data_IF_416768478763
#
_entry.id   IF_416768478763
#
_cell.length_a   1.000
_cell.length_b   1.000
_cell.length_c   1.000
_cell.angle_alpha   90.00
_cell.angle_beta   90.00
_cell.angle_gamma   90.00
#
_symmetry.space_group_name_H-M   'P 1'
#
loop_
_entity.id
_entity.type
_entity.pdbx_description
1 polymer ?
#
# COMPACT_ATOMS: atom_id res chain seq x y z
N UNK A 1 -36.96 -36.53 19.19
CA UNK A 1 -36.31 -35.31 18.90
C UNK A 1 -34.62 -36.07 18.77
N UNK A 2 -34.08 -36.20 17.64
CA UNK A 2 -32.68 -36.56 17.85
C UNK A 2 -31.40 -35.08 18.03
N UNK A 3 -30.88 -35.46 18.98
CA UNK A 3 -29.86 -33.98 19.24
C UNK A 3 -28.31 -34.28 18.50
N UNK A 4 -28.50 -33.38 17.85
CA UNK A 4 -27.11 -33.25 16.97
C UNK A 4 -25.78 -33.32 17.87
N UNK A 5 -25.17 -34.33 17.34
CA UNK A 5 -23.49 -34.65 18.39
C UNK A 5 -22.81 -33.09 18.39
N UNK A 6 -22.54 -33.19 19.80
CA UNK A 6 -21.65 -31.29 20.52
C UNK A 6 -20.76 -31.71 19.70
N UNK A 7 -19.65 -32.48 19.06
CA UNK A 7 -18.41 -32.64 18.50
C UNK A 7 -18.96 -31.69 16.75
N UNK A 8 -20.01 -31.80 16.48
CA UNK A 8 -20.22 -31.41 15.16
C UNK A 8 -20.90 -29.93 15.20
N UNK A 9 -21.47 -29.52 16.62
CA UNK A 9 -21.69 -28.01 16.97
C UNK A 9 -19.91 -27.70 16.89
N UNK A 10 -19.29 -28.24 17.14
CA UNK A 10 -18.28 -27.67 17.59
C UNK A 10 -17.14 -27.50 16.14
N UNK A 11 -17.58 -28.06 15.50
CA UNK A 11 -16.76 -28.08 14.16
C UNK A 11 -17.44 -26.72 13.00
N UNK A 12 -19.04 -26.94 13.44
CA UNK A 12 -19.66 -25.39 12.34
C UNK A 12 -18.84 -24.23 13.75
N UNK A 13 -18.51 -24.12 14.65
CA UNK A 13 -18.61 -23.48 15.85
C UNK A 13 -17.26 -22.77 15.35
N UNK A 14 -16.25 -23.84 15.06
CA UNK A 14 -14.58 -23.69 14.69
C UNK A 14 -14.92 -23.23 13.14
N UNK A 15 -15.48 -23.20 12.35
CA UNK A 15 -15.40 -23.16 10.67
C UNK A 15 -15.97 -21.52 10.89
N UNK A 16 -17.23 -21.27 11.79
CA UNK A 16 -17.64 -19.70 12.05
C UNK A 16 -16.42 -18.70 12.37
N UNK A 17 -15.71 -19.34 13.47
CA UNK A 17 -14.70 -18.81 13.97
C UNK A 17 -13.66 -18.46 13.30
N UNK A 18 -13.46 -19.52 12.06
CA UNK A 18 -11.92 -18.97 11.01
C UNK A 18 -12.59 -18.36 9.82
N UNK A 19 -13.65 -18.14 9.61
CA UNK A 19 -14.19 -17.85 8.73
C UNK A 19 -14.28 -16.14 9.26
N UNK A 20 -14.84 -15.80 10.56
CA UNK A 20 -14.91 -14.36 11.12
C UNK A 20 -13.21 -13.71 11.09
N UNK A 21 -12.13 -14.80 11.63
CA UNK A 21 -11.02 -14.20 11.43
C UNK A 21 -10.61 -14.04 9.77
N UNK A 22 -10.99 -14.63 8.92
CA UNK A 22 -10.70 -14.28 7.47
C UNK A 22 -11.25 -13.17 6.99
N UNK A 23 -12.41 -12.64 7.43
CA UNK A 23 -13.44 -11.90 7.17
C UNK A 23 -12.51 -10.25 7.50
N UNK A 24 -12.05 -10.39 9.28
CA UNK A 24 -11.47 -9.39 9.50
C UNK A 24 -9.91 -9.03 9.07
N UNK A 25 -9.15 -10.07 8.43
CA UNK A 25 -8.04 -10.46 7.11
C UNK A 25 -8.21 -9.33 6.34
N UNK A 26 -9.16 -9.65 5.26
CA UNK A 26 -10.31 -9.14 4.19
C UNK A 26 -10.06 -7.47 4.34
N UNK A 27 -10.91 -7.68 5.51
CA UNK A 27 -11.18 -5.60 5.84
C UNK A 27 -10.01 -5.27 6.36
N UNK A 28 -9.40 -5.43 6.81
CA UNK A 28 -7.92 -5.09 7.28
C UNK A 28 -6.75 -4.72 5.93
N UNK A 29 -7.03 -5.23 4.72
CA UNK A 29 -6.66 -5.86 3.37
C UNK A 29 -7.03 -4.52 2.83
N UNK A 30 -8.27 -4.31 3.02
CA UNK A 30 -8.85 -3.39 2.01
C UNK A 30 -8.70 -1.97 2.61
N UNK A 31 -8.80 -2.10 3.92
CA UNK A 31 -8.01 -0.37 4.57
C UNK A 31 -6.48 -0.35 4.09
N UNK A 32 -5.60 -0.94 4.41
CA UNK A 32 -4.54 -1.09 3.78
C UNK A 32 -4.31 -0.25 2.17
N UNK A 33 -4.77 -1.13 1.68
CA UNK A 33 -5.28 -1.02 -0.01
C UNK A 33 -6.11 0.73 -0.09
N UNK A 34 -6.81 1.06 0.50
CA UNK A 34 -7.14 2.61 0.76
C UNK A 34 -6.05 3.71 0.85
N UNK A 35 -5.20 3.70 2.00
CA UNK A 35 -4.23 4.13 2.44
C UNK A 35 -3.22 3.81 1.57
N UNK A 36 -3.19 3.03 0.92
CA UNK A 36 -1.64 2.58 0.03
C UNK A 36 -1.73 3.51 -1.72
N UNK A 37 -3.15 3.65 -1.79
CA UNK A 37 -3.76 4.71 -3.01
C UNK A 37 -3.81 6.03 -2.71
N UNK A 38 -3.84 6.63 -1.15
CA UNK A 38 -3.81 7.76 -1.15
C UNK A 38 -2.13 8.46 -0.93
N UNK A 39 -0.92 7.48 -0.41
CA UNK A 39 0.17 6.99 -0.55
C UNK A 39 0.76 7.56 -1.68
N UNK A 40 0.02 6.85 -2.83
CA UNK A 40 0.20 7.10 -4.49
C UNK A 40 -0.37 8.60 -5.03
N UNK A 41 -1.19 8.70 -4.57
CA UNK A 41 -2.12 10.29 -4.98
C UNK A 41 -0.85 11.82 -4.12
N UNK A 42 -0.66 11.28 -3.12
CA UNK A 42 0.41 11.80 -2.48
C UNK A 42 1.93 12.04 -3.59
N UNK A 43 2.23 10.91 -3.51
CA UNK A 43 3.51 11.00 -4.65
C UNK A 43 3.47 11.52 -6.08
N UNK A 44 2.15 11.58 -6.79
CA UNK A 44 1.36 12.27 -7.94
C UNK A 44 1.81 13.89 -7.51
N UNK A 45 1.63 14.36 -6.44
CA UNK A 45 1.56 15.19 -5.94
C UNK A 45 3.11 16.06 -5.84
N UNK A 46 3.69 15.06 -5.35
CA UNK A 46 5.26 15.59 -4.98
C UNK A 46 5.85 15.55 -6.66
N UNK A 47 5.29 15.02 -7.74
CA UNK A 47 5.89 14.90 -9.06
C UNK A 47 5.38 16.17 -9.36
N UNK A 48 4.56 16.50 -9.19
CA UNK A 48 3.96 18.23 -9.35
C UNK A 48 4.66 19.08 -9.26
N UNK A 49 5.50 19.26 -7.75
CA UNK A 49 5.40 19.94 -6.87
C UNK A 49 7.29 19.98 -7.62
N UNK A 50 7.86 19.08 -7.74
CA UNK A 50 9.29 18.80 -8.61
C UNK A 50 9.36 19.34 -9.80
N UNK A 51 8.34 19.00 -11.19
CA UNK A 51 8.29 19.83 -12.00
C UNK A 51 8.27 21.42 -11.90
N UNK A 52 7.34 21.66 -11.24
CA UNK A 52 7.28 23.21 -10.98
C UNK A 52 8.59 23.68 -10.50
N UNK A 53 9.24 23.15 -9.71
CA UNK A 53 10.60 23.20 -9.09
C UNK A 53 11.78 23.44 -9.98
N UNK A 54 11.63 22.56 -11.39
CA UNK A 54 12.34 22.70 -12.11
C UNK A 54 11.90 23.55 -13.31
N UNK A 55 11.28 24.05 -13.33
CA UNK A 55 10.44 24.92 -14.47
C UNK A 55 10.77 26.17 -13.87
N UNK A 56 10.97 26.88 -12.67
CA UNK A 56 11.28 27.86 -12.16
C UNK A 56 12.82 27.85 -11.76
N UNK A 57 13.56 26.92 -11.76
CA UNK A 57 15.16 27.31 -11.81
C UNK A 57 15.33 27.15 -13.60
N UNK A 58 14.74 26.30 -14.54
CA UNK A 58 14.98 26.69 -15.58
C UNK A 58 14.54 28.38 -15.92
N UNK A 59 13.53 29.13 -16.09
CA UNK A 59 13.02 30.49 -16.05
C UNK A 59 14.78 31.12 -15.48
N UNK A 60 14.62 30.94 -14.53
CA UNK A 60 16.10 31.35 -13.97
C UNK A 60 17.08 31.36 -14.30
N UNK A 61 17.15 30.60 -15.22
CA UNK A 61 18.76 30.27 -15.70
C UNK A 61 18.66 30.97 -16.90
N UNK A 62 17.51 30.95 -17.86
CA UNK A 62 17.28 32.10 -18.74
C UNK A 62 17.50 33.42 -18.26
N UNK A 63 17.29 33.89 -17.34
CA UNK A 63 17.35 35.47 -17.00
C UNK A 63 18.71 35.54 -16.50
N UNK A 64 19.14 34.45 -15.93
CA UNK A 64 21.10 34.30 -15.82
C UNK A 64 21.82 34.53 -17.05
N UNK A 65 21.27 34.30 -17.60
CA UNK A 65 22.35 33.96 -18.98
C UNK A 65 21.97 35.52 -19.75
N UNK A 66 20.54 36.28 -19.41
CA UNK A 66 20.52 37.30 -20.30
C UNK A 66 21.73 38.49 -19.65
N UNK A 67 21.88 38.35 -18.22
CA UNK A 67 22.66 39.06 -17.23
C UNK A 67 24.57 38.94 -17.55
N UNK A 68 24.61 37.98 -18.32
CA UNK A 68 25.52 37.53 -18.67
C UNK A 68 27.06 37.34 -17.26
N UNK A 69 26.22 36.97 -16.39
CA UNK A 69 27.40 37.04 -15.17
C UNK A 69 27.65 35.39 -14.83
N UNK A 70 29.02 34.69 -15.59
CA UNK A 70 29.30 33.35 -15.57
C UNK A 70 28.90 32.64 -14.01
N UNK A 71 28.96 33.26 -13.12
CA UNK A 71 29.10 32.67 -11.93
C UNK A 71 27.80 32.29 -11.37
N UNK A 72 27.35 33.26 -12.01
CA UNK A 72 25.23 33.09 -11.40
C UNK A 72 24.77 31.68 -12.14
N UNK A 73 25.25 31.87 -13.71
CA UNK A 73 25.13 31.06 -14.76
C UNK A 73 25.39 29.55 -13.87
N UNK A 74 26.46 29.30 -13.72
CA UNK A 74 26.87 27.84 -12.79
C UNK A 74 26.23 27.59 -11.88
N UNK A 75 25.67 28.46 -11.01
CA UNK A 75 25.04 28.26 -9.89
C UNK A 75 23.90 27.48 -9.61
N UNK A 76 22.89 28.28 -11.35
CA UNK A 76 21.73 27.84 -11.29
C UNK A 76 21.46 26.29 -12.26
N UNK A 77 23.02 26.37 -13.28
CA UNK A 77 22.65 25.05 -14.23
C UNK A 77 22.89 24.18 -12.87
N UNK A 78 23.63 24.44 -11.54
CA UNK A 78 23.35 23.21 -10.57
C UNK A 78 22.90 23.20 -9.82
N UNK A 79 21.53 24.11 -9.39
CA UNK A 79 20.72 23.97 -8.98
C UNK A 79 19.34 23.53 -9.55
N UNK A 80 19.57 23.96 -11.38
CA UNK A 80 19.01 22.53 -12.29
C UNK A 80 18.96 21.29 -12.37
N UNK A 81 20.11 20.71 -12.19
CA UNK A 81 20.74 19.63 -12.19
C UNK A 81 19.81 19.05 -10.61
N UNK A 82 20.15 19.91 -9.78
CA UNK A 82 19.48 19.05 -8.50
C UNK A 82 18.28 18.79 -8.31
N UNK A 83 17.45 20.25 -8.89
CA UNK A 83 15.66 19.78 -9.26
C UNK A 83 15.52 18.66 -10.62
N UNK A 84 16.20 18.56 -11.20
CA UNK A 84 16.27 16.92 -12.24
C UNK A 84 16.51 15.92 -11.96
N UNK A 85 16.88 15.85 -10.60
CA UNK A 85 17.36 14.81 -9.84
C UNK A 85 16.20 14.63 -8.96
N UNK A 86 16.08 15.24 -8.19
CA UNK A 86 14.50 15.34 -7.34
C UNK A 86 13.22 14.84 -7.70
N UNK A 87 13.24 15.51 -9.36
CA UNK A 87 11.76 14.97 -10.01
C UNK A 87 12.14 13.59 -10.69
N UNK A 88 13.65 13.18 -11.18
CA UNK A 88 13.62 11.62 -11.05
C UNK A 88 13.07 10.69 -9.98
N UNK A 89 13.56 10.83 -8.55
CA UNK A 89 13.19 10.74 -7.19
C UNK A 89 11.65 10.68 -7.11
N UNK A 90 11.22 11.53 -7.66
CA UNK A 90 9.51 12.14 -7.32
C UNK A 90 8.91 10.48 -8.48
N UNK A 91 9.34 10.45 -9.87
CA UNK A 91 8.59 9.81 -10.58
C UNK A 91 9.09 8.55 -10.19
N UNK A 92 9.83 7.91 -9.85
CA UNK A 92 10.74 6.85 -9.39
C UNK A 92 9.96 6.43 -7.80
N UNK A 93 9.62 7.23 -6.79
CA UNK A 93 8.78 7.01 -6.06
C UNK A 93 6.99 6.66 -6.20
N UNK A 94 6.60 7.46 -7.50
CA UNK A 94 5.22 6.88 -8.04
C UNK A 94 4.77 5.49 -8.62
N UNK A 95 6.40 5.41 -9.04
CA UNK A 95 6.09 3.87 -9.74
C UNK A 95 6.20 2.81 -9.06
N UNK A 96 6.81 2.76 -7.85
CA UNK A 96 6.97 2.69 -6.67
C UNK A 96 5.93 2.13 -5.88
N UNK A 97 4.85 2.97 -5.46
CA UNK A 97 3.77 3.32 -5.26
C UNK A 97 2.60 2.70 -6.07
N UNK A 98 2.99 2.70 -7.57
CA UNK A 98 1.76 2.02 -8.19
C UNK A 98 1.85 0.56 -7.88
N UNK A 99 3.47 -0.30 -8.03
CA UNK A 99 3.26 -1.40 -7.78
C UNK A 99 2.93 -1.74 -6.29
N UNK A 100 3.20 -1.13 -5.37
CA UNK A 100 2.68 -1.59 -4.11
C UNK A 100 0.87 -1.10 -3.99
N UNK A 101 0.17 -0.57 -4.60
CA UNK A 101 -0.97 -0.81 -5.11
C UNK A 101 -1.13 -1.95 -5.55
N UNK A 102 -0.95 -2.37 -6.78
CA UNK A 102 -1.03 -3.34 -7.13
C UNK A 102 -0.83 -5.05 -6.37
N UNK A 103 0.44 -4.64 -5.62
CA UNK A 103 0.52 -5.60 -4.68
C UNK A 103 -0.29 -5.62 -3.54
N UNK A 104 -1.01 -4.66 -2.95
CA UNK A 104 -2.23 -4.47 -2.09
C UNK A 104 -3.47 -5.24 -2.63
N UNK A 105 -4.06 -4.99 -4.13
CA UNK A 105 -4.46 -5.68 -4.58
C UNK A 105 -4.93 -6.68 -4.31
N UNK A 106 -3.37 -7.14 -4.90
CA UNK A 106 -3.59 -8.99 -4.77
C UNK A 106 -3.81 -9.40 -3.51
N UNK A 107 -3.30 -9.01 -2.58
CA UNK A 107 -3.36 -9.18 -0.96
C UNK A 107 -4.93 -9.19 -0.34
N UNK A 108 -5.23 -8.61 -0.72
CA UNK A 108 -6.47 -8.21 -0.94
C UNK A 108 -7.60 -9.40 -1.21
N UNK A 109 -7.05 -9.43 -2.43
CA UNK A 109 -7.68 -10.89 -3.24
C UNK A 109 -7.36 -12.22 -2.97
N UNK A 110 -6.39 -12.55 -2.33
CA UNK A 110 -5.87 -13.88 -1.67
C UNK A 110 -6.48 -13.60 -0.42
N UNK A 111 -7.34 -12.98 0.67
CA UNK A 111 -7.80 -12.78 1.40
C UNK A 111 -9.31 -13.37 1.16
N UNK A 112 -9.62 -12.35 -0.03
CA UNK A 112 -11.22 -12.60 -0.36
C UNK A 112 -11.70 -14.26 -0.64
N UNK A 113 -10.62 -15.00 -1.61
CA UNK A 113 -10.44 -16.50 -1.88
C UNK A 113 -10.31 -17.23 -0.72
N UNK A 114 -9.43 -16.76 0.35
CA UNK A 114 -9.25 -17.45 1.31
C UNK A 114 -11.06 -17.48 2.24
N UNK A 115 -11.41 -16.58 2.26
CA UNK A 115 -12.92 -16.47 2.92
C UNK A 115 -13.87 -17.30 2.02
N UNK A 116 -13.44 -16.97 1.13
CA UNK A 116 -14.56 -17.77 -0.37
C UNK A 116 -14.48 -19.33 0.48
N UNK A 117 -13.11 -19.62 0.26
CA UNK A 117 -12.80 -21.23 0.93
C UNK A 117 -13.33 -22.10 2.76
N UNK A 118 -13.15 -20.81 3.66
CA UNK A 118 -13.71 -21.17 4.60
C UNK A 118 -15.28 -20.88 4.52
N UNK A 119 -15.77 -20.00 3.72
CA UNK A 119 -17.34 -20.01 3.64
C UNK A 119 -18.09 -21.53 3.25
N UNK A 120 -17.08 -21.91 2.11
CA UNK A 120 -17.20 -23.51 1.61
C UNK A 120 -17.04 -24.64 2.91
N UNK A 121 -16.26 -24.71 3.63
CA UNK A 121 -15.79 -25.63 4.81
C UNK A 121 -17.20 -25.20 6.02
N UNK A 122 -17.12 -24.19 6.08
CA UNK A 122 -18.35 -23.77 6.99
C UNK A 122 -20.29 -24.24 6.44
N UNK A 123 -20.34 -24.23 4.96
CA UNK A 123 -21.42 -25.16 4.50
C UNK A 123 -21.41 -26.07 4.75
N UNK A 124 -20.18 -27.44 4.37
CA UNK A 124 -20.03 -28.26 4.34
C UNK A 124 -19.88 -28.94 5.73
N UNK A 125 -19.72 -27.96 7.08
CA UNK A 125 -19.72 -28.26 7.97
C UNK A 125 -21.56 -28.38 8.59
N UNK A 126 -21.54 -27.50 8.02
CA UNK A 126 -22.99 -27.57 8.62
C UNK A 126 -24.23 -27.95 8.04
N UNK A 127 -23.85 -28.74 6.45
CA UNK A 127 -24.80 -29.56 5.85
C UNK A 127 -24.27 -31.07 6.45
N UNK A 128 -23.29 -31.30 6.84
CA UNK A 128 -23.10 -32.70 7.73
C UNK A 128 -23.94 -33.02 8.76
N UNK A 129 -24.14 -31.76 9.53
CA UNK A 129 -24.68 -31.78 10.94
C UNK A 129 -26.36 -31.85 10.57
N UNK A 130 -27.02 -31.30 9.62
CA UNK A 130 -27.86 -31.61 9.20
C UNK A 130 -28.25 -32.79 8.52
N UNK A 131 -27.18 -33.46 7.59
CA UNK A 131 -27.86 -34.96 6.97
C UNK A 131 -27.18 -35.91 8.74
N UNK A 132 -26.62 -35.52 9.48
CA UNK A 132 -27.15 -36.46 10.87
C UNK A 132 -27.69 -36.42 11.40
N UNK A 133 -28.28 -35.04 11.76
CA UNK A 133 -30.20 -35.37 11.98
C UNK A 133 -30.74 -36.15 11.50
N UNK A 134 -30.99 -36.43 10.38
CA UNK A 134 -31.82 -36.77 9.13
C UNK A 134 -33.18 -35.61 8.91
N UNK A 135 -32.49 -34.63 8.72
CA UNK A 135 -32.88 -33.31 7.97
C UNK A 135 -33.08 -34.02 6.01
N UNK A 136 -34.68 -33.95 5.87
CA UNK A 136 -34.97 -34.08 4.51
C UNK A 136 -34.62 -33.29 3.37
N UNK A 137 -34.07 -31.81 3.69
CA UNK A 137 -33.58 -30.75 3.52
C UNK A 137 -32.65 -31.14 2.57
N UNK A 138 -31.59 -31.74 3.16
CA UNK A 138 -30.22 -32.13 2.73
C UNK A 138 -30.56 -33.39 1.28
N UNK A 139 -31.20 -34.23 1.42
CA UNK A 139 -31.63 -35.30 0.33
C UNK A 139 -30.92 -34.74 -1.29
N UNK A 140 -31.40 -33.18 -0.96
CA UNK A 140 -31.03 -32.94 -2.77
C UNK A 140 -29.30 -32.60 -3.02
N UNK A 141 -28.91 -32.67 -1.77
CA UNK A 141 -26.98 -32.07 -2.32
C UNK A 141 -26.42 -33.46 -2.00
N UNK A 142 -25.11 -33.74 -2.05
CA UNK A 142 -24.37 -34.81 -1.80
C UNK A 142 -22.98 -34.06 -1.22
N UNK A 143 -22.17 -35.53 -0.28
CA UNK A 143 -21.09 -34.90 0.12
C UNK A 143 -20.17 -34.45 -1.16
N UNK A 144 -20.12 -35.02 -1.79
CA UNK A 144 -19.11 -34.68 -2.98
C UNK A 144 -19.08 -33.43 -3.77
N UNK A 145 -20.26 -32.67 -3.76
CA UNK A 145 -20.83 -31.43 -4.30
C UNK A 145 -20.20 -30.40 -3.44
N UNK A 146 -20.13 -30.48 -2.10
CA UNK A 146 -19.06 -29.54 -1.37
C UNK A 146 -17.67 -29.82 -1.22
N UNK A 147 -17.37 -31.37 -0.97
CA UNK A 147 -16.04 -31.35 -1.04
C UNK A 147 -15.36 -30.62 -2.46
N UNK A 148 -15.86 -30.87 -3.65
CA UNK A 148 -15.27 -30.30 -4.77
C UNK A 148 -15.41 -28.82 -4.72
N UNK A 149 -16.82 -28.12 -3.89
CA UNK A 149 -16.90 -26.61 -4.00
C UNK A 149 -15.32 -26.29 -3.18
N UNK A 150 -15.57 -26.73 -1.76
CA UNK A 150 -14.15 -26.83 -1.07
C UNK A 150 -12.59 -27.11 -1.91
N UNK A 151 -12.44 -27.95 -2.98
CA UNK A 151 -11.47 -27.53 -3.14
C UNK A 151 -11.12 -27.14 -4.40
N UNK A 152 -12.27 -26.59 -5.32
CA UNK A 152 -11.87 -25.87 -5.99
C UNK A 152 -11.65 -24.45 -5.40
N UNK A 153 -12.56 -23.93 -4.69
CA UNK A 153 -12.53 -22.20 -3.78
C UNK A 153 -10.73 -22.60 -3.12
N UNK A 154 -10.17 -23.55 -2.43
CA UNK A 154 -8.85 -24.04 -2.00
C UNK A 154 -7.58 -23.24 -3.00
N UNK A 155 -8.29 -23.89 -4.12
CA UNK A 155 -7.21 -24.04 -5.37
C UNK A 155 -7.28 -22.46 -5.92
N UNK A 156 -8.05 -22.00 -5.65
CA UNK A 156 -8.62 -20.52 -6.43
C UNK A 156 -7.61 -19.73 -5.33
N UNK A 157 -7.65 -19.81 -3.93
CA UNK A 157 -7.22 -19.12 -2.69
C UNK A 157 -5.51 -19.70 -2.92
N UNK A 158 -5.38 -20.46 -2.79
CA UNK A 158 -3.73 -20.49 -3.44
C UNK A 158 -3.04 -20.34 -4.80
N UNK A 159 -3.82 -20.37 -5.86
CA UNK A 159 -3.44 -19.50 -6.81
C UNK A 159 -3.56 -17.78 -6.74
N UNK A 160 -4.36 -17.33 -6.01
CA UNK A 160 -4.20 -16.10 -5.61
C UNK A 160 -3.35 -15.43 -4.27
N UNK A 161 -2.68 -16.30 -3.43
CA UNK A 161 -1.93 -16.01 -2.66
C UNK A 161 -0.57 -16.02 -3.68
N UNK A 162 -0.65 -17.10 -4.09
CA UNK A 162 1.09 -17.07 -4.71
C UNK A 162 1.46 -16.04 -5.92
N UNK A 163 -0.14 -15.24 -6.41
CA UNK A 163 0.17 -14.02 -7.28
C UNK A 163 0.47 -12.81 -6.13
N UNK A 164 -0.27 -12.45 -5.04
CA UNK A 164 -0.36 -12.29 -3.92
C UNK A 164 1.31 -11.60 -3.53
N UNK A 165 1.99 -12.92 -3.47
CA UNK A 165 3.70 -13.40 -3.10
C UNK A 165 4.31 -12.81 -4.17
N UNK A 166 4.15 -13.06 -5.45
CA UNK A 166 4.61 -12.80 -6.63
C UNK A 166 4.57 -10.99 -6.70
N UNK A 167 3.73 -10.16 -6.53
CA UNK A 167 3.64 -8.94 -6.28
C UNK A 167 4.22 -8.10 -5.34
N UNK A 168 4.31 -8.78 -4.34
CA UNK A 168 4.97 -8.45 -2.89
C UNK A 168 6.21 -8.02 -3.21
N UNK A 169 6.83 -9.07 -4.57
CA UNK A 169 8.56 -9.30 -4.29
C UNK A 169 8.61 -7.99 -5.84
N UNK A 170 7.85 -8.07 -6.20
CA UNK A 170 8.40 -7.21 -7.69
C UNK A 170 7.67 -5.16 -6.59
N UNK A 171 7.10 -5.66 -6.10
CA UNK A 171 7.36 -4.19 -4.80
C UNK A 171 8.15 -3.95 -4.14
N UNK A 172 9.31 -4.67 -3.70
CA UNK A 172 10.90 -4.83 -2.77
C UNK A 172 11.77 -4.44 -4.34
N UNK A 173 11.58 -5.09 -5.67
CA UNK A 173 12.67 -4.35 -6.35
C UNK A 173 12.06 -3.26 -6.65
N UNK A 174 10.81 -2.60 -7.06
CA UNK A 174 10.76 -1.23 -7.27
C UNK A 174 11.24 -0.08 -6.20
N UNK A 175 10.91 -0.48 -5.11
CA UNK A 175 11.45 0.11 -3.54
C UNK A 175 12.89 0.19 -3.89
N UNK A 176 13.67 -0.97 -3.87
CA UNK A 176 15.02 -0.83 -3.68
C UNK A 176 15.47 0.13 -5.02
N UNK A 177 14.99 0.40 -6.17
CA UNK A 177 15.43 0.74 -7.57
C UNK A 177 14.74 2.61 -6.87
N UNK A 178 13.70 2.74 -5.87
CA UNK A 178 13.89 4.29 -5.57
C UNK A 178 14.48 4.86 -4.47
N UNK A 179 14.87 3.71 -3.84
CA UNK A 179 15.73 4.00 -2.17
C UNK A 179 17.22 3.94 -3.02
N UNK A 180 17.68 3.56 -4.51
CA UNK A 180 18.64 4.12 -4.76
C UNK A 180 19.26 5.08 -5.11
N UNK A 181 18.20 5.94 -6.01
CA UNK A 181 18.13 7.20 -6.47
C UNK A 181 17.81 8.16 -5.26
N UNK A 182 17.32 8.04 -3.92
CA UNK A 182 16.93 8.67 -3.11
C UNK A 182 18.36 8.83 -2.67
N UNK A 183 18.90 7.95 -2.06
CA UNK A 183 20.10 8.17 -1.51
C UNK A 183 21.36 9.18 -1.83
N UNK A 184 21.41 9.76 -2.80
CA UNK A 184 22.55 10.24 -3.05
C UNK A 184 21.77 11.80 -3.28
N UNK A 185 20.68 12.16 -2.86
CA UNK A 185 19.70 13.22 -3.02
C UNK A 185 20.08 13.84 -1.11
N UNK A 186 19.74 12.40 -0.47
CA UNK A 186 19.90 12.52 1.36
C UNK A 186 21.34 12.99 1.52
N UNK A 187 22.19 12.28 0.81
CA UNK A 187 23.51 12.74 0.97
C UNK A 187 23.94 14.19 0.23
N UNK A 188 23.31 14.57 -0.30
CA UNK A 188 23.79 16.17 -1.42
C UNK A 188 22.91 17.02 -0.35
N UNK A 189 21.82 16.99 0.83
CA UNK A 189 20.84 17.77 0.78
C UNK A 189 21.13 18.17 2.19
N UNK A 190 22.32 18.14 2.58
CA UNK A 190 22.73 18.49 3.96
C UNK A 190 23.63 19.79 4.09
N UNK A 191 22.41 20.91 3.93
CA UNK A 191 22.45 22.26 4.17
C UNK A 191 20.85 23.45 2.92
N UNK A 192 20.65 23.82 3.41
CA UNK A 192 20.00 24.84 4.58
C UNK A 192 18.93 24.51 5.22
N UNK A 193 18.91 24.43 6.12
CA UNK A 193 17.79 24.77 7.41
C UNK A 193 17.93 26.40 7.63
N UNK A 194 17.24 27.30 7.67
CA UNK A 194 17.57 28.64 7.91
C UNK A 194 17.46 28.48 9.47
N UNK A 195 18.20 28.87 10.02
CA UNK A 195 18.17 29.08 11.70
C UNK A 195 16.87 29.98 11.97
N UNK A 196 15.64 29.08 12.56
CA UNK A 196 14.61 29.25 13.37
C UNK A 196 15.72 30.12 14.88
N UNK A 197 15.21 31.25 14.99
CA UNK A 197 15.37 31.56 15.93
C UNK A 197 17.09 32.96 16.35
N UNK A 198 16.99 34.05 15.43
CA UNK A 198 17.47 34.87 15.88
C UNK A 198 16.68 36.52 15.88
N UNK A 199 15.75 36.46 16.16
CA UNK A 199 14.44 37.50 16.67
C UNK A 199 15.69 37.81 17.84
N UNK A 200 16.31 38.64 17.82
CA UNK A 200 16.90 39.58 19.31
C UNK A 200 15.95 40.74 19.10
N UNK A 201 14.86 40.49 19.87
CA UNK A 201 14.25 41.90 20.86
C UNK A 201 14.95 42.88 20.44
N UNK A 202 15.13 44.41 19.86
CA UNK A 202 15.78 45.51 20.67
C UNK A 202 14.90 45.93 21.97
N UNK A 203 15.45 45.22 23.11
CA UNK A 203 15.12 46.35 24.53
C UNK A 203 15.04 48.00 24.05
N UNK A 204 13.74 48.62 24.11
CA UNK A 204 13.76 49.95 24.03
C UNK A 204 14.49 50.56 25.22
N UNK A 205 15.41 51.37 25.00
CA UNK A 205 15.99 51.91 26.25
C UNK A 205 14.89 53.41 26.66
N UNK A 206 14.04 53.30 27.86
CA UNK A 206 13.53 54.55 28.10
C UNK A 206 14.51 55.77 28.57
N UNK A 207 14.26 56.84 28.46
CA UNK A 207 14.79 57.71 29.02
C UNK A 207 14.92 57.66 30.50
N UNK A 208 16.46 58.17 30.93
CA UNK A 208 16.56 58.65 32.16
C UNK A 208 16.40 59.91 32.32
N UNK A 209 15.56 60.11 33.20
CA UNK A 209 15.45 61.67 34.27
C UNK A 209 14.97 61.26 35.75
#
# INVERSE_FOLDING_TARGET
>A
MNGVPPEKQEAVRQAEKERQQLSAKKDRAHGALQETKRELDLAHREVEAAELRKDAQEKLLEAEKLTGQPASVQQVEAQLRAADRALEVAQARVRWRQVKVDAAVALRECHDKELQHADAELDYARYRVLKESGDTRVHAYTDEEFVSKSSDAKSEADDACRESAARTKDEREALAQWEELRGPLQARGGLVSPPVGASGTPQLRGPAR
#
